data_IF_012298123582
#
_entry.id   IF_012298123582
#
_cell.length_a   1.000
_cell.length_b   1.000
_cell.length_c   1.000
_cell.angle_alpha   90.00
_cell.angle_beta   90.00
_cell.angle_gamma   90.00
#
_symmetry.space_group_name_H-M   'P 1'
#
loop_
_entity.id
_entity.type
_entity.pdbx_description
1 polymer ?
#
# COMPACT_ATOMS: atom_id res chain seq x y z
N UNK A 1 -1.51 14.19 10.14
CA UNK A 1 -2.33 15.33 9.52
C UNK A 1 -2.95 15.36 8.19
N UNK A 2 -4.12 15.70 7.70
CA UNK A 2 -4.21 15.81 6.35
C UNK A 2 -3.95 17.02 5.64
N UNK A 3 -3.25 17.32 4.49
CA UNK A 3 -2.80 18.46 3.92
C UNK A 3 -3.78 18.32 2.24
N UNK A 4 -3.95 19.77 1.47
CA UNK A 4 -3.99 19.31 0.27
C UNK A 4 -3.77 20.79 -0.59
N UNK A 5 -3.30 20.50 -1.91
CA UNK A 5 -3.21 21.69 -2.70
C UNK A 5 -3.52 21.02 -4.19
N UNK A 6 -3.39 22.48 -5.01
CA UNK A 6 -4.70 22.21 -6.31
C UNK A 6 -2.70 22.50 -7.25
N UNK A 7 -3.44 21.14 -8.15
CA UNK A 7 -2.45 21.35 -8.97
C UNK A 7 -3.02 20.86 -10.81
N UNK A 8 -3.21 21.81 -11.53
CA UNK A 8 -3.92 22.02 -12.43
C UNK A 8 -5.73 22.55 -12.19
N UNK A 9 -5.98 21.49 -12.83
CA UNK A 9 -8.07 21.08 -12.13
C UNK A 9 -7.78 20.24 -11.43
N UNK A 10 -6.67 19.98 -10.96
CA UNK A 10 -7.01 18.44 -9.95
C UNK A 10 -6.58 19.03 -8.26
N UNK A 11 -7.26 18.88 -7.88
CA UNK A 11 -6.94 18.59 -5.99
C UNK A 11 -6.15 17.41 -5.28
N UNK A 12 -5.27 17.50 -5.01
CA UNK A 12 -4.37 16.87 -4.40
C UNK A 12 -4.26 16.68 -2.94
N UNK A 13 -5.17 15.80 -2.10
CA UNK A 13 -5.12 15.53 -0.90
C UNK A 13 -4.19 14.46 -0.17
N UNK A 14 -3.53 14.58 1.07
CA UNK A 14 -2.59 13.54 0.85
C UNK A 14 -2.62 13.44 2.75
N UNK A 15 -2.12 12.41 3.39
CA UNK A 15 -1.86 12.29 5.09
C UNK A 15 -0.53 12.46 5.07
N UNK A 16 -0.30 13.30 6.24
CA UNK A 16 1.51 13.28 6.77
C UNK A 16 1.33 12.88 7.77
N UNK A 17 2.79 12.24 7.85
CA UNK A 17 3.08 11.52 9.68
C UNK A 17 4.41 11.60 9.73
N UNK A 18 5.26 11.85 10.64
CA UNK A 18 6.30 11.82 11.41
C UNK A 18 7.05 10.56 11.88
N UNK A 19 8.34 10.09 11.51
CA UNK A 19 8.74 8.91 11.78
C UNK A 19 9.99 9.46 12.21
N UNK A 20 10.67 8.26 12.77
CA UNK A 20 12.38 8.50 13.10
C UNK A 20 12.93 7.63 12.17
N UNK A 21 13.22 7.83 10.96
CA UNK A 21 13.74 7.97 9.50
C UNK A 21 14.71 9.22 8.58
N UNK A 22 15.28 9.25 7.99
CA UNK A 22 16.65 10.06 7.18
C UNK A 22 15.93 10.46 6.17
N UNK A 23 14.73 9.85 5.15
CA UNK A 23 14.24 10.37 4.20
C UNK A 23 12.88 10.82 4.15
N UNK A 24 11.89 11.24 3.23
CA UNK A 24 10.71 11.82 3.18
C UNK A 24 10.01 10.38 1.98
N UNK A 25 9.36 9.83 1.94
CA UNK A 25 8.18 9.07 1.71
C UNK A 25 7.13 9.74 1.16
N UNK A 26 6.64 9.22 -0.04
CA UNK A 26 5.14 9.43 -0.98
C UNK A 26 5.10 8.26 -1.12
N UNK A 27 3.72 8.14 -0.83
CA UNK A 27 3.66 6.77 -1.29
C UNK A 27 2.11 6.82 -1.56
N UNK A 28 1.31 5.81 -2.45
CA UNK A 28 -0.01 5.96 -2.45
C UNK A 28 -0.89 4.06 -2.15
N UNK A 29 -1.75 4.11 -1.49
CA UNK A 29 -2.52 2.94 -1.09
C UNK A 29 -3.29 2.87 -1.63
N UNK A 30 -4.19 2.37 -2.50
CA UNK A 30 -4.67 2.09 -3.45
C UNK A 30 -6.18 1.79 -2.99
N UNK A 31 -7.45 2.21 -3.53
CA UNK A 31 -7.55 2.80 -4.95
C UNK A 31 -7.14 4.02 -4.80
N UNK A 32 -7.51 5.07 -3.86
CA UNK A 32 -6.85 6.78 -4.16
C UNK A 32 -6.18 7.24 -2.73
N UNK A 33 -5.50 6.87 -2.08
CA UNK A 33 -5.49 7.13 -0.67
C UNK A 33 -3.01 7.59 -1.02
N UNK A 34 -3.57 9.02 -0.83
CA UNK A 34 -1.93 9.78 -0.91
C UNK A 34 -1.06 9.58 0.56
N UNK A 35 -0.30 9.66 0.73
CA UNK A 35 0.55 9.55 1.93
C UNK A 35 1.55 10.13 1.76
N UNK A 36 2.47 10.32 2.89
CA UNK A 36 3.47 11.24 2.69
C UNK A 36 3.92 10.97 4.32
N UNK A 37 5.48 10.68 4.48
CA UNK A 37 6.30 10.37 5.98
C UNK A 37 7.21 10.84 6.01
N UNK A 38 7.56 11.91 6.64
CA UNK A 38 8.50 12.80 6.96
C UNK A 38 9.45 12.55 8.27
N UNK A 39 10.71 12.48 8.00
CA UNK A 39 11.28 12.24 9.19
C UNK A 39 11.24 13.74 10.46
N UNK A 40 11.23 13.53 11.36
CA UNK A 40 10.99 14.05 12.53
C UNK A 40 11.72 15.42 12.73
N UNK A 41 10.88 16.52 12.71
CA UNK A 41 11.92 17.89 12.56
C UNK A 41 11.78 18.67 11.50
N UNK A 42 11.51 17.57 10.23
CA UNK A 42 11.42 18.08 9.09
C UNK A 42 9.73 19.39 8.95
N UNK A 43 10.33 20.40 8.97
CA UNK A 43 9.51 21.21 8.15
C UNK A 43 8.34 21.10 7.29
N UNK A 44 6.80 21.40 7.80
CA UNK A 44 5.70 20.80 6.94
C UNK A 44 5.84 21.53 5.28
N UNK A 45 6.43 22.70 5.25
CA UNK A 45 6.37 23.42 3.73
C UNK A 45 7.64 22.77 2.93
N UNK A 46 8.66 22.39 3.75
CA UNK A 46 9.96 21.03 2.40
C UNK A 46 8.78 19.75 2.60
N UNK A 47 8.00 18.89 2.92
CA UNK A 47 6.75 17.97 3.23
C UNK A 47 5.96 18.71 1.05
N UNK A 48 5.71 19.38 1.92
CA UNK A 48 4.63 20.06 0.80
C UNK A 48 5.23 20.38 -0.71
N UNK A 49 6.05 20.79 -0.83
CA UNK A 49 7.48 21.32 -1.81
C UNK A 49 7.57 19.58 -2.06
N UNK A 50 7.85 18.66 -1.77
CA UNK A 50 8.32 17.46 -1.99
C UNK A 50 6.77 16.91 -2.53
N UNK A 51 5.74 17.13 -1.96
CA UNK A 51 4.69 15.95 -2.67
C UNK A 51 4.57 16.56 -4.03
N UNK A 52 4.27 18.29 -3.94
CA UNK A 52 3.95 18.64 -4.99
C UNK A 52 4.87 19.02 -6.22
N UNK A 53 6.01 18.75 -5.96
CA UNK A 53 6.90 18.12 -6.78
C UNK A 53 7.00 16.68 -7.59
N UNK A 54 5.87 16.16 -6.59
CA UNK A 54 5.66 14.44 -7.73
C UNK A 54 3.84 14.92 -7.97
N UNK A 55 3.42 15.69 -7.75
CA UNK A 55 1.91 15.81 -8.27
C UNK A 55 1.80 15.24 -9.75
N UNK A 56 2.25 15.21 -10.51
CA UNK A 56 1.72 14.41 -12.04
C UNK A 56 2.44 12.98 -12.22
N UNK A 57 3.55 12.79 -11.07
CA UNK A 57 3.42 11.38 -10.84
C UNK A 57 2.12 10.68 -9.78
N UNK A 58 1.87 11.20 -9.51
CA UNK A 58 0.49 10.73 -8.58
C UNK A 58 -0.69 10.74 -8.94
N UNK A 59 -0.79 11.39 -9.70
CA UNK A 59 -1.89 11.78 -10.76
C UNK A 59 -2.06 10.54 -11.55
N UNK A 60 -1.09 9.95 -12.30
CA UNK A 60 -0.36 8.86 -13.51
C UNK A 60 -1.10 7.86 -12.54
N UNK A 61 -0.33 7.45 -10.95
CA UNK A 61 -0.63 6.13 -10.66
C UNK A 61 -1.95 5.95 -9.83
N UNK A 62 -2.19 7.00 -9.62
CA UNK A 62 -3.98 7.30 -9.02
C UNK A 62 -4.69 6.77 -10.43
N UNK A 63 -4.93 7.05 -11.29
CA UNK A 63 -5.46 6.83 -12.49
C UNK A 63 -4.84 5.40 -13.22
N UNK A 64 -3.79 4.62 -12.89
CA UNK A 64 -3.29 3.58 -13.32
C UNK A 64 -3.85 2.51 -12.16
N UNK A 65 -4.37 3.22 -10.82
CA UNK A 65 -5.05 2.10 -10.06
C UNK A 65 -6.72 2.16 -10.15
N UNK A 66 -6.99 3.47 -10.89
CA UNK A 66 -8.66 3.05 -11.17
C UNK A 66 -9.07 2.42 -11.90
N UNK A 67 -8.31 1.32 -13.09
CA UNK A 67 -8.62 0.23 -13.86
C UNK A 67 -8.30 -0.93 -12.89
N UNK A 68 -7.94 -1.06 -11.50
CA UNK A 68 -7.63 -2.16 -10.97
C UNK A 68 -8.62 -2.62 -9.84
N UNK A 69 -8.85 -3.85 -10.42
CA UNK A 69 -9.97 -4.63 -9.46
C UNK A 69 -9.16 -4.53 -8.14
N UNK A 70 -9.54 -3.58 -7.14
CA UNK A 70 -8.69 -3.76 -5.74
C UNK A 70 -10.11 -4.56 -5.08
N UNK A 71 -9.97 -5.54 -5.60
CA UNK A 71 -10.42 -6.79 -4.28
C UNK A 71 -9.53 -7.35 -3.55
N UNK A 72 -9.65 -6.68 -2.34
CA UNK A 72 -8.94 -7.21 -1.39
C UNK A 72 -9.40 -8.77 -1.01
N UNK A 73 -8.63 -9.60 -1.24
CA UNK A 73 -8.75 -10.85 -1.41
C UNK A 73 -8.95 -11.16 0.02
N UNK A 74 -9.90 -11.22 0.50
CA UNK A 74 -10.21 -11.85 1.86
C UNK A 74 -10.10 -13.29 1.95
N UNK A 75 -9.18 -13.91 2.12
CA UNK A 75 -8.60 -15.18 2.80
C UNK A 75 -9.45 -15.66 3.78
N UNK A 76 -10.18 -17.03 3.51
CA UNK A 76 -10.33 -17.58 5.06
C UNK A 76 -9.82 -18.53 5.24
N UNK A 77 -8.47 -19.07 4.72
CA UNK A 77 -7.84 -20.14 5.18
C UNK A 77 -8.13 -21.20 5.27
N UNK A 78 -9.19 -21.72 3.82
CA UNK A 78 -10.02 -23.06 4.90
C UNK A 78 -9.94 -24.38 3.63
N UNK A 79 -9.98 -25.30 4.03
CA UNK A 79 -9.87 -26.65 3.10
C UNK A 79 -9.93 -26.36 1.16
N UNK A 80 -9.51 -26.30 0.45
CA UNK A 80 -9.86 -25.96 -0.89
C UNK A 80 -9.62 -24.59 -1.45
N UNK A 81 -9.29 -23.40 -0.78
CA UNK A 81 -9.07 -22.49 -1.15
C UNK A 81 -8.17 -22.07 -2.36
N UNK A 82 -8.23 -21.32 -3.02
CA UNK A 82 -7.22 -21.28 -4.19
C UNK A 82 -6.09 -20.42 -3.64
N UNK A 83 -4.94 -20.53 -3.78
CA UNK A 83 -3.78 -20.14 -3.58
C UNK A 83 -2.44 -20.20 -4.78
N UNK A 84 -1.79 -18.90 -5.26
CA UNK A 84 -0.96 -18.35 -6.18
C UNK A 84 0.18 -18.83 -5.71
N UNK A 85 1.00 -19.77 -6.07
CA UNK A 85 2.10 -20.00 -5.46
C UNK A 85 3.00 -20.17 -7.33
N UNK A 86 4.19 -18.97 -7.16
CA UNK A 86 5.03 -19.12 -8.91
C UNK A 86 4.53 -19.18 -10.03
N UNK A 87 3.22 -18.84 -9.74
CA UNK A 87 2.14 -18.25 -10.99
C UNK A 87 1.16 -19.43 -11.51
N UNK A 88 1.16 -20.49 -10.50
CA UNK A 88 0.29 -22.01 -10.26
C UNK A 88 -0.75 -21.42 -9.27
N UNK A 89 -1.95 -21.76 -9.78
CA UNK A 89 -2.85 -21.78 -8.65
C UNK A 89 -3.22 -22.77 -8.35
N UNK A 90 -2.90 -23.28 -6.56
CA UNK A 90 -3.11 -24.29 -5.68
C UNK A 90 -4.18 -24.62 -4.93
N UNK A 91 -4.67 -25.46 -4.51
CA UNK A 91 -6.14 -25.43 -3.90
C UNK A 91 -4.96 -25.37 -2.54
N UNK A 92 -5.47 -25.18 -0.82
CA UNK A 92 -4.84 -25.33 0.24
C UNK A 92 -5.30 -26.35 0.92
N UNK A 93 -4.47 -27.27 1.25
CA UNK A 93 -4.53 -28.37 2.37
C UNK A 93 -3.52 -28.27 3.40
N UNK A 94 -5.01 -28.22 4.91
CA UNK A 94 -4.59 -28.12 5.94
C UNK A 94 -4.46 -29.54 6.72
N UNK A 95 -3.54 -30.22 7.00
CA UNK A 95 -3.20 -31.01 7.52
C UNK A 95 -2.64 -30.87 9.19
N UNK A 96 -3.73 -31.18 10.06
CA UNK A 96 -3.75 -30.97 11.57
C UNK A 96 -2.99 -32.19 11.97
N UNK A 97 -1.57 -31.82 12.70
CA UNK A 97 -0.55 -33.03 13.07
C UNK A 97 -0.64 -32.54 14.66
N UNK A 98 -0.65 -33.36 15.84
CA UNK A 98 -0.37 -32.78 16.98
C UNK A 98 0.92 -33.17 17.36
N UNK A 99 1.58 -33.47 16.90
CA UNK A 99 3.64 -33.92 16.73
C UNK A 99 3.91 -32.66 16.46
N UNK A 100 3.87 -31.84 15.60
CA UNK A 100 4.52 -30.58 15.11
C UNK A 100 4.18 -29.60 15.97
N UNK A 101 5.31 -28.98 16.09
CA UNK A 101 5.01 -27.41 17.38
C UNK A 101 5.23 -26.29 16.34
N UNK A 102 5.71 -26.90 14.98
CA UNK A 102 5.09 -25.38 14.39
C UNK A 102 4.51 -25.43 13.18
N UNK A 103 3.73 -24.92 12.13
CA UNK A 103 3.62 -24.77 11.27
C UNK A 103 4.14 -24.95 10.07
N UNK A 104 4.25 -26.27 9.16
CA UNK A 104 5.14 -26.77 7.78
C UNK A 104 4.19 -26.46 6.68
N UNK A 105 5.07 -25.78 5.67
CA UNK A 105 4.25 -25.68 4.29
C UNK A 105 5.18 -26.70 3.24
N UNK A 106 4.15 -27.95 2.58
CA UNK A 106 4.68 -28.45 1.71
C UNK A 106 3.84 -28.63 0.33
N UNK A 107 4.85 -28.38 -0.57
CA UNK A 107 4.34 -27.73 -2.32
C UNK A 107 4.48 -29.21 -2.98
#
# INVERSE_FOLDING_TARGET
MNYSFEYGTRTITFDLAYKKRKTIEIGIIPPDKVYAIAPIGTQEDIVLGKVKSKANWIIKKLFSFKDMEYLHINREFVNGESFMYLGRNYSLQIIKDASIKRAEVKI
#
